data_IF_422036963906
#
_entry.id   IF_422036963906
#
_cell.length_a   1.000
_cell.length_b   1.000
_cell.length_c   1.000
_cell.angle_alpha   90.00
_cell.angle_beta   90.00
_cell.angle_gamma   90.00
#
_symmetry.space_group_name_H-M   'P 1'
#
loop_
_entity.id
_entity.type
_entity.pdbx_description
1 polymer ?
#
# COMPACT_ATOMS: atom_id res chain seq x y z
N UNK A 1 17.93 8.91 6.25
CA UNK A 1 16.86 8.68 7.57
C UNK A 1 15.54 7.93 6.39
N UNK A 2 14.72 7.26 6.75
CA UNK A 2 13.86 7.01 6.54
C UNK A 2 12.61 7.98 7.02
N UNK A 3 11.90 8.51 6.39
CA UNK A 3 10.54 9.87 7.10
C UNK A 3 9.84 8.50 8.42
N UNK A 4 9.70 8.99 9.05
CA UNK A 4 8.93 8.21 10.36
C UNK A 4 7.01 8.48 9.81
N UNK A 5 6.78 7.83 9.57
CA UNK A 5 4.69 7.99 9.33
C UNK A 5 3.94 8.48 10.07
N UNK A 6 3.48 9.48 10.69
CA UNK A 6 2.57 9.52 11.65
C UNK A 6 1.52 9.43 10.77
N UNK A 7 0.47 8.87 11.19
CA UNK A 7 -1.41 8.87 11.10
C UNK A 7 -1.98 10.09 12.14
N UNK A 8 -2.96 10.55 11.40
CA UNK A 8 -3.20 12.16 11.53
C UNK A 8 -4.57 11.80 12.01
N UNK A 9 -5.43 11.58 10.85
CA UNK A 9 -6.66 11.56 11.07
C UNK A 9 -7.08 11.00 9.66
N UNK A 10 -8.31 10.19 9.80
CA UNK A 10 -9.15 9.97 8.53
C UNK A 10 -10.31 10.37 8.66
N UNK A 11 -10.31 11.64 8.10
CA UNK A 11 -11.85 12.25 7.47
C UNK A 11 -12.49 11.60 5.96
N UNK A 12 -13.66 11.10 5.53
CA UNK A 12 -14.00 10.70 4.78
C UNK A 12 -12.97 9.43 3.63
N UNK A 13 -12.92 9.68 2.86
CA UNK A 13 -12.08 8.78 1.93
C UNK A 13 -10.74 9.45 1.52
N UNK A 14 -9.80 10.37 2.30
CA UNK A 14 -9.11 10.19 2.60
C UNK A 14 -7.68 9.76 3.63
N UNK A 15 -6.88 9.57 3.44
CA UNK A 15 -5.92 9.23 4.78
C UNK A 15 -4.60 9.99 4.65
N UNK A 16 -4.59 10.86 5.64
CA UNK A 16 -3.38 11.87 6.10
C UNK A 16 -2.42 11.23 6.50
N UNK A 17 -0.90 11.11 6.20
CA UNK A 17 0.19 10.87 6.13
C UNK A 17 1.26 12.16 7.08
N UNK A 18 1.68 12.38 8.00
CA UNK A 18 2.35 13.05 8.04
C UNK A 18 3.81 11.90 8.09
N UNK A 19 4.54 13.09 7.05
CA UNK A 19 5.84 12.22 6.81
C UNK A 19 6.93 13.29 7.47
N UNK A 20 7.75 12.47 8.81
CA UNK A 20 8.82 13.92 8.93
C UNK A 20 10.27 13.23 8.59
N UNK A 21 10.40 14.26 7.49
CA UNK A 21 12.06 13.99 7.29
C UNK A 21 12.95 14.89 7.53
N UNK A 22 13.66 15.38 8.26
CA UNK A 22 14.82 16.26 8.46
C UNK A 22 14.08 17.24 9.35
N UNK A 23 13.18 16.85 10.33
CA UNK A 23 12.65 17.87 11.12
C UNK A 23 11.22 19.06 10.10
N UNK A 24 11.34 19.03 9.08
CA UNK A 24 10.00 19.29 8.30
C UNK A 24 8.92 18.40 8.17
N UNK A 25 7.97 18.59 8.47
CA UNK A 25 6.88 17.87 8.21
C UNK A 25 5.98 18.17 7.06
N UNK A 26 5.82 17.08 6.12
CA UNK A 26 4.93 17.01 4.73
C UNK A 26 4.10 16.20 5.17
N UNK A 27 2.67 16.84 4.97
CA UNK A 27 1.81 16.22 4.68
C UNK A 27 1.11 15.37 3.29
N UNK A 28 1.36 14.53 3.17
CA UNK A 28 0.99 13.66 2.09
C UNK A 28 -0.35 13.01 2.11
N UNK A 29 -1.31 13.68 1.52
CA UNK A 29 -3.13 12.82 1.23
C UNK A 29 -2.64 11.55 0.86
N UNK A 30 -3.13 10.10 1.10
CA UNK A 30 -3.04 9.50 0.06
C UNK A 30 -4.34 9.17 -0.26
N UNK A 31 -4.75 9.64 -1.42
CA UNK A 31 -6.06 10.25 -2.29
C UNK A 31 -6.68 8.74 -2.44
N UNK A 32 -6.11 6.99 -1.86
CA UNK A 32 -6.98 6.09 -2.50
C UNK A 32 -7.22 5.81 -0.53
N UNK A 33 -8.64 4.90 -1.06
CA UNK A 33 -8.81 3.94 0.27
C UNK A 33 -7.92 3.03 0.89
N UNK A 34 -7.81 3.03 1.74
CA UNK A 34 -6.68 1.98 2.22
C UNK A 34 -7.53 0.82 2.20
N UNK A 35 -6.49 -0.53 1.52
CA UNK A 35 -6.90 -2.02 1.63
C UNK A 35 -7.69 -2.68 3.31
N UNK A 36 -8.43 -2.99 2.70
CA UNK A 36 -9.41 -4.26 3.87
C UNK A 36 -9.21 -5.25 3.00
N UNK A 37 -9.62 -6.33 4.72
CA UNK A 37 -9.11 -7.22 4.62
C UNK A 37 -10.76 -8.05 3.94
N UNK A 38 -10.00 -9.19 3.14
CA UNK A 38 -11.09 -9.78 2.22
C UNK A 38 -11.18 -9.22 0.73
N UNK A 39 -10.95 -8.39 0.50
CA UNK A 39 -10.65 -7.36 -0.99
C UNK A 39 -9.92 -7.86 -1.63
N UNK A 40 -10.17 -7.95 -3.34
CA UNK A 40 -9.10 -8.30 -3.84
C UNK A 40 -8.34 -7.56 -4.47
N UNK A 41 -7.29 -7.13 -5.04
CA UNK A 41 -6.16 -6.56 -5.24
C UNK A 41 -5.85 -7.40 -7.14
N UNK A 42 -4.67 -6.52 -8.02
CA UNK A 42 -4.33 -7.45 -8.79
C UNK A 42 -2.92 -6.12 -8.88
N UNK A 43 -1.91 -7.05 -8.77
CA UNK A 43 -0.72 -6.39 -9.34
C UNK A 43 -0.44 -6.65 -10.66
N UNK A 44 0.33 -5.12 -10.68
CA UNK A 44 0.69 -4.52 -12.21
C UNK A 44 1.35 -5.46 -12.57
N UNK A 45 1.77 -6.44 -12.71
CA UNK A 45 2.47 -7.95 -13.18
C UNK A 45 1.21 -8.75 -13.39
N UNK A 46 -0.05 -8.58 -13.79
CA UNK A 46 -1.17 -9.28 -13.78
C UNK A 46 -1.00 -10.56 -12.95
N UNK A 47 -1.12 -10.55 -11.58
CA UNK A 47 -1.23 -11.34 -10.53
C UNK A 47 -2.42 -10.88 -9.34
N UNK A 48 -3.03 -11.96 -9.00
CA UNK A 48 -4.25 -11.71 -8.14
C UNK A 48 -4.01 -11.55 -6.66
N UNK A 49 -4.10 -10.99 -5.99
CA UNK A 49 -3.85 -11.41 -4.51
C UNK A 49 -5.33 -10.78 -3.56
N UNK A 50 -5.47 -11.55 -2.10
CA UNK A 50 -6.24 -10.93 -1.39
C UNK A 50 -5.85 -10.76 -0.31
N UNK A 51 -6.27 -9.67 0.30
CA UNK A 51 -5.94 -8.86 1.54
C UNK A 51 -6.30 -9.57 2.41
N UNK A 52 -5.47 -9.71 3.30
CA UNK A 52 -5.07 -10.88 4.92
C UNK A 52 -6.04 -9.72 5.67
N UNK A 53 -4.75 -8.49 6.29
CA UNK A 53 -4.75 -7.87 7.05
C UNK A 53 -4.18 -6.85 6.23
N UNK A 54 -4.97 -5.23 6.80
CA UNK A 54 -4.29 -4.07 6.44
C UNK A 54 -4.87 -3.17 6.75
N UNK A 55 -4.43 -1.61 7.76
CA UNK A 55 -2.92 -1.77 7.84
C UNK A 55 -2.55 -2.70 9.09
N UNK A 56 -1.25 -3.34 9.05
CA UNK A 56 -0.61 -3.84 10.06
C UNK A 56 0.00 -3.07 10.53
N UNK A 57 0.81 -3.14 11.89
CA UNK A 57 1.72 -2.00 12.60
C UNK A 57 3.00 -3.67 12.67
N UNK A 58 3.97 -3.03 12.18
CA UNK A 58 5.62 -3.95 12.91
C UNK A 58 5.99 -3.42 14.02
N UNK A 59 6.67 -4.62 14.81
CA UNK A 59 6.18 -4.10 16.33
C UNK A 59 7.38 -3.65 16.92
N UNK A 60 8.88 -3.53 16.02
CA UNK A 60 10.18 -2.75 16.20
C UNK A 60 10.04 -1.50 15.62
N UNK A 61 9.64 -1.29 14.76
CA UNK A 61 9.88 0.09 13.99
C UNK A 61 8.51 0.71 14.08
N UNK A 62 7.29 0.43 14.11
CA UNK A 62 5.92 1.13 14.32
C UNK A 62 5.65 1.48 12.58
N UNK A 63 6.43 0.99 11.41
CA UNK A 63 5.79 1.19 10.44
C UNK A 63 4.42 0.35 10.20
N UNK A 64 3.77 1.14 8.74
CA UNK A 64 2.77 0.32 8.57
C UNK A 64 2.83 -0.85 7.47
N UNK A 65 2.21 -2.01 7.41
CA UNK A 65 2.58 -2.88 6.22
C UNK A 65 1.18 -3.39 5.89
N UNK A 66 1.00 -3.63 4.45
CA UNK A 66 0.23 -5.08 3.90
C UNK A 66 0.15 -5.95 3.82
N UNK A 67 -0.56 -7.06 4.65
CA UNK A 67 -0.57 -8.54 4.48
C UNK A 67 -1.61 -9.18 3.56
N UNK A 68 -0.90 -9.80 2.45
CA UNK A 68 -1.75 -10.26 1.30
C UNK A 68 -1.36 -11.49 1.01
N UNK A 69 -2.24 -12.43 0.32
CA UNK A 69 -2.17 -13.79 -0.09
C UNK A 69 -2.49 -14.17 -1.37
N UNK A 70 -1.52 -14.82 -2.26
CA UNK A 70 -1.24 -15.43 -3.54
C UNK A 70 -2.70 -15.78 -3.62
N UNK A 71 -3.33 -15.72 -4.94
CA UNK A 71 -4.38 -16.27 -5.31
C UNK A 71 -3.92 -17.07 -6.59
N UNK A 72 -2.75 -17.45 -6.47
CA UNK A 72 -2.33 -18.35 -7.71
C UNK A 72 -0.99 -19.60 -7.45
N UNK A 73 -0.36 -20.25 -7.97
CA UNK A 73 0.22 -21.08 -7.34
C UNK A 73 -0.14 -21.54 -6.08
N UNK A 74 0.74 -21.77 -5.13
CA UNK A 74 1.10 -22.21 -3.51
C UNK A 74 -0.11 -21.50 -2.84
N UNK A 75 -0.54 -20.15 -3.35
CA UNK A 75 -0.73 -19.41 -2.27
C UNK A 75 -0.23 -18.99 -1.23
N UNK A 76 0.68 -18.31 -1.18
CA UNK A 76 1.73 -18.08 -0.53
C UNK A 76 1.19 -16.70 0.32
N UNK A 77 1.56 -16.04 1.37
CA UNK A 77 1.37 -15.34 1.94
C UNK A 77 2.66 -14.50 2.28
N UNK A 78 2.11 -12.94 1.74
CA UNK A 78 3.39 -11.51 1.94
C UNK A 78 3.01 -10.53 2.51
N UNK A 79 4.38 -10.25 3.28
CA UNK A 79 3.98 -8.69 4.46
C UNK A 79 4.51 -7.87 3.12
N UNK A 80 4.25 -6.66 2.50
CA UNK A 80 4.86 -5.40 2.04
C UNK A 80 4.70 -4.00 2.75
N UNK A 81 5.47 -2.95 2.98
CA UNK A 81 5.58 -1.71 3.47
C UNK A 81 4.53 -1.09 2.49
N UNK A 82 3.17 -0.54 3.69
CA UNK A 82 2.02 -0.41 3.04
C UNK A 82 2.17 1.00 1.93
N UNK A 83 3.37 2.05 2.36
CA UNK A 83 4.13 2.60 1.18
C UNK A 83 4.20 2.47 0.01
N UNK A 84 5.32 1.52 0.15
CA UNK A 84 5.16 0.62 -1.24
C UNK A 84 3.95 -0.42 -1.58
N UNK A 85 3.26 -0.86 -1.24
CA UNK A 85 2.29 -1.73 -1.57
C UNK A 85 0.98 -0.38 -2.60
N UNK A 86 1.11 0.74 -1.91
CA UNK A 86 -0.09 1.75 -2.68
C UNK A 86 0.65 2.68 -3.59
N UNK A 87 1.92 2.70 -3.54
CA UNK A 87 2.34 3.37 -4.26
C UNK A 87 2.25 3.01 -6.30
N UNK A 88 2.66 4.03 -6.93
CA UNK A 88 2.45 4.11 -8.56
C UNK A 88 3.65 2.90 -8.87
N UNK A 89 3.13 2.86 -10.34
CA UNK A 89 4.54 1.94 -11.49
C UNK A 89 5.34 2.72 -11.76
N UNK A 90 6.27 2.17 -11.13
CA UNK A 90 7.94 2.94 -11.90
C UNK A 90 7.39 2.91 -13.42
N UNK A 91 6.84 3.98 -13.88
CA UNK A 91 6.87 3.87 -15.50
C UNK A 91 8.22 4.12 -16.45
N UNK A 92 8.74 4.47 -15.70
CA UNK A 92 10.53 4.77 -16.34
C UNK A 92 11.29 3.19 -16.44
N UNK A 93 10.92 2.39 -15.74
CA UNK A 93 11.28 0.61 -15.82
C UNK A 93 10.30 -0.06 -16.61
N UNK A 94 9.26 0.48 -16.48
CA UNK A 94 8.03 -0.26 -17.14
C UNK A 94 6.92 0.70 -17.77
N UNK A 95 7.45 1.57 -19.27
CA UNK A 95 6.57 2.23 -20.02
C UNK A 95 5.69 1.75 -20.36
N UNK A 96 5.39 0.19 -20.83
CA UNK A 96 4.59 -0.11 -21.24
C UNK A 96 3.16 -0.23 -20.12
N UNK A 97 3.67 -0.35 -19.25
CA UNK A 97 2.57 -0.51 -18.10
C UNK A 97 1.41 0.31 -18.10
N UNK A 98 0.07 -0.07 -18.29
CA UNK A 98 -1.24 1.05 -18.57
C UNK A 98 -1.48 1.46 -16.73
N UNK A 99 -1.56 0.05 -16.08
CA UNK A 99 -1.85 0.19 -14.86
C UNK A 99 -1.29 1.12 -13.89
N UNK A 100 -2.00 2.50 -13.54
CA UNK A 100 -1.46 3.47 -12.27
C UNK A 100 -0.49 3.46 -11.42
N UNK A 101 -1.31 2.48 -10.74
CA UNK A 101 -0.49 2.20 -8.97
C UNK A 101 -0.10 0.35 -9.34
N UNK A 102 0.84 0.04 -8.75
CA UNK A 102 1.28 -0.90 -8.58
C UNK A 102 0.34 -2.08 -8.00
N UNK A 103 -0.04 -1.63 -6.89
CA UNK A 103 -1.67 -2.97 -6.66
C UNK A 103 -3.36 -2.13 -7.16
N UNK A 104 -4.15 -2.46 -7.75
CA UNK A 104 -5.06 -1.67 -7.46
C UNK A 104 -6.06 -3.02 -7.49
N UNK A 105 -7.68 -2.60 -6.63
CA UNK A 105 -8.52 -3.02 -6.34
C UNK A 105 -9.52 -3.37 -7.62
N UNK A 106 -9.82 -4.63 -7.68
CA UNK A 106 -10.65 -5.52 -8.45
C UNK A 106 -11.79 -5.81 -7.60
N UNK A 107 -13.29 -5.61 -8.76
CA UNK A 107 -14.50 -6.19 -8.07
C UNK A 107 -15.03 -5.66 -7.01
N UNK A 108 -15.91 -5.58 -6.35
CA UNK A 108 -16.99 -5.15 -5.11
C UNK A 108 -17.10 -6.32 -3.84
#
# INVERSE_FOLDING_TARGET
MKPLLHFIESRGFFCIYLLCYNGKKEERAMERALPKAGETWLHFKNKRYEIIACPVIHSETREQYCVYKALYGDGGIYCRPLDMFMSEVDHVKYPDVRQKYRFEKIGK
#
